data_IF_387547657168
#
_entry.id   IF_387547657168
#
_cell.length_a   1.000
_cell.length_b   1.000
_cell.length_c   1.000
_cell.angle_alpha   90.00
_cell.angle_beta   90.00
_cell.angle_gamma   90.00
#
_symmetry.space_group_name_H-M   'P 1'
#
loop_
_entity.id
_entity.type
_entity.pdbx_description
1 polymer ?
#
# COMPACT_ATOMS: atom_id res chain seq x y z
N UNK A 1 -8.05 8.98 -5.33
CA UNK A 1 -8.22 7.56 -4.95
C UNK A 1 -7.07 7.04 -4.55
N UNK A 2 -6.93 6.17 -3.58
CA UNK A 2 -6.04 6.01 -2.68
C UNK A 2 -4.50 5.03 -3.16
N UNK A 3 -3.36 6.22 -3.13
CA UNK A 3 -2.61 5.87 -3.91
C UNK A 3 -2.14 3.83 -3.22
N UNK A 4 -2.49 3.56 -2.27
CA UNK A 4 -1.70 2.46 -1.37
C UNK A 4 -2.37 1.56 -1.68
N UNK A 5 -3.80 1.41 -1.72
CA UNK A 5 -4.84 0.20 -2.32
C UNK A 5 -4.20 0.07 -3.71
N UNK A 6 -3.46 1.01 -5.16
CA UNK A 6 -3.30 0.29 -5.85
C UNK A 6 -2.22 -0.50 -6.21
N UNK A 7 -2.89 -1.76 -6.72
CA UNK A 7 -1.91 -3.16 -6.90
C UNK A 7 -1.45 -2.94 -8.43
N UNK A 8 -0.58 -3.87 -8.54
CA UNK A 8 -0.28 -4.31 -9.96
C UNK A 8 -1.47 -5.19 -10.20
N UNK A 9 -1.33 -5.21 -11.72
CA UNK A 9 -2.72 -6.54 -12.49
C UNK A 9 -1.92 -7.85 -11.92
N UNK A 10 -0.55 -8.10 -11.76
CA UNK A 10 0.20 -9.50 -11.44
C UNK A 10 0.37 -9.12 -9.60
N UNK A 11 -0.53 -8.85 -9.12
CA UNK A 11 -0.77 -8.98 -7.37
C UNK A 11 0.51 -8.61 -6.54
N UNK A 12 1.68 -7.64 -7.40
CA UNK A 12 2.96 -7.70 -6.89
C UNK A 12 2.44 -5.69 -6.03
N UNK A 13 2.64 -5.22 -5.01
CA UNK A 13 3.22 -3.91 -4.72
C UNK A 13 3.93 -2.63 -5.13
N UNK A 14 3.29 -2.47 -6.42
CA UNK A 14 4.00 -1.59 -6.56
C UNK A 14 4.93 -0.40 -5.85
N UNK A 15 5.90 -0.04 -6.36
CA UNK A 15 6.34 1.21 -5.76
C UNK A 15 5.54 1.99 -5.17
N UNK A 16 5.57 2.49 -4.08
CA UNK A 16 4.96 3.87 -3.12
C UNK A 16 5.88 4.86 -3.17
N UNK A 17 5.17 5.85 -4.10
CA UNK A 17 6.29 7.06 -4.02
C UNK A 17 6.38 8.15 -3.03
N UNK A 18 6.12 7.76 -1.91
CA UNK A 18 5.67 8.56 -0.58
C UNK A 18 7.49 8.44 0.10
N UNK A 19 7.87 9.04 0.70
CA UNK A 19 9.03 8.63 1.55
C UNK A 19 8.97 7.68 2.66
N UNK A 20 9.72 6.52 2.36
CA UNK A 20 9.43 4.88 3.32
C UNK A 20 8.64 4.19 2.15
N UNK A 21 8.65 4.49 1.41
CA UNK A 21 7.94 3.27 -0.09
C UNK A 21 7.05 2.19 -0.09
N UNK A 22 7.48 0.83 0.20
CA UNK A 22 6.42 -0.15 -0.10
C UNK A 22 6.69 -0.24 1.24
N UNK A 23 7.06 0.01 2.09
CA UNK A 23 7.28 -0.40 3.74
C UNK A 23 6.15 0.62 4.23
N UNK A 24 6.16 1.88 4.07
CA UNK A 24 4.92 2.57 4.37
C UNK A 24 3.40 2.29 3.72
N UNK A 25 3.03 1.72 2.50
CA UNK A 25 2.04 1.37 1.82
C UNK A 25 1.74 -0.08 2.70
N UNK A 26 2.81 -0.62 3.06
CA UNK A 26 2.65 -2.36 4.30
C UNK A 26 1.81 -2.11 5.04
N UNK A 27 2.14 -0.92 5.68
CA UNK A 27 1.68 -0.64 7.16
C UNK A 27 0.20 -0.15 7.12
N UNK A 28 -0.30 0.86 6.11
CA UNK A 28 -0.80 1.59 5.95
C UNK A 28 -2.38 0.49 5.30
N UNK A 29 -1.91 -0.32 4.08
CA UNK A 29 -2.43 -1.33 4.18
C UNK A 29 -3.28 -2.50 5.65
N UNK A 30 -2.11 -2.50 6.60
CA UNK A 30 -2.57 -3.00 7.60
C UNK A 30 -3.22 -2.53 8.79
N UNK A 31 -2.98 -1.01 8.73
CA UNK A 31 -3.79 -0.30 9.64
C UNK A 31 -5.30 -0.09 9.32
N UNK A 32 -5.67 -0.13 7.91
CA UNK A 32 -6.73 0.06 7.10
C UNK A 32 -7.21 -1.75 7.29
N UNK A 33 -7.03 -2.99 7.30
CA UNK A 33 -7.22 -4.12 7.54
C UNK A 33 -7.52 -4.15 9.03
N UNK A 34 -6.68 -3.24 10.16
CA UNK A 34 -6.91 -3.44 11.34
C UNK A 34 -8.41 -2.57 12.08
N UNK A 35 -8.38 -1.50 11.34
CA UNK A 35 -9.76 -0.89 11.63
C UNK A 35 -10.82 -1.47 10.92
N UNK A 36 -11.35 -2.71 10.55
CA UNK A 36 -12.50 -3.18 10.45
C UNK A 36 -12.87 -4.25 11.43
#
# INVERSE_FOLDING_TARGET
IPCHRIIRSDGSLGGYSARGGINLKKKLLKIEKLNK
#
